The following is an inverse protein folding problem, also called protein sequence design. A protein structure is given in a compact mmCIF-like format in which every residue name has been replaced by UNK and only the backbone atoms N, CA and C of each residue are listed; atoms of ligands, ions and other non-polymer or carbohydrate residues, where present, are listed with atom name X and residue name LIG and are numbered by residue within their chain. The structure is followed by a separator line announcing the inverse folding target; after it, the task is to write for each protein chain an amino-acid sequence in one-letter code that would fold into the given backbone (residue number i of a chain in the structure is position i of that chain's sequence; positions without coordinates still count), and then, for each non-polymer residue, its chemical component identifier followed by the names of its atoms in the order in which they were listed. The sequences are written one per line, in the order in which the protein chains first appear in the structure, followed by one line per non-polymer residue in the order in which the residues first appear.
data_IF_310955564902
#
_entry.id   IF_310955564902
#
_cell.length_a   1.000
_cell.length_b   1.000
_cell.length_c   1.000
_cell.angle_alpha   90.00
_cell.angle_beta   90.00
_cell.angle_gamma   90.00
#
_symmetry.space_group_name_H-M   'P 1'
#
loop_
_entity.id
_entity.type
_entity.pdbx_description
1 polymer ?
#
# COMPACT_ATOMS: atom_id res chain seq x y z
N UNK A 1 -3.14 -27.22 4.47
CA UNK A 1 -3.07 -27.32 3.58
C UNK A 1 -4.51 -26.45 3.24
N UNK A 2 -4.14 -25.52 1.75
CA UNK A 2 -4.91 -24.22 2.35
C UNK A 2 -6.25 -24.32 1.56
N UNK A 3 -7.12 -23.76 2.38
CA UNK A 3 -8.31 -23.16 1.59
C UNK A 3 -8.38 -22.65 0.42
N UNK A 4 -8.60 -22.62 -0.89
CA UNK A 4 -8.94 -21.53 -2.05
C UNK A 4 -9.18 -20.23 -1.38
N UNK A 5 -8.32 -19.35 -1.93
CA UNK A 5 -8.83 -18.34 -1.01
C UNK A 5 -8.66 -17.04 -2.16
N UNK A 6 -9.53 -15.78 -2.15
CA UNK A 6 -10.19 -14.58 -2.92
C UNK A 6 -8.90 -14.10 -4.00
N UNK A 7 -9.60 -14.18 -5.03
CA UNK A 7 -8.85 -13.52 -6.04
C UNK A 7 -8.30 -14.37 -6.91
N UNK A 8 -8.49 -15.59 -6.99
CA UNK A 8 -8.67 -16.68 -7.94
C UNK A 8 -9.47 -16.75 -8.61
N UNK A 9 -9.88 -16.75 -9.97
CA UNK A 9 -10.72 -16.72 -10.76
C UNK A 9 -11.11 -15.23 -11.91
N UNK A 10 -10.17 -14.03 -11.19
CA UNK A 10 -10.30 -12.83 -11.92
C UNK A 10 -9.10 -12.87 -13.01
N UNK A 11 -8.66 -14.02 -13.67
CA UNK A 11 -7.17 -14.11 -14.41
C UNK A 11 -6.11 -14.41 -13.75
N UNK A 12 -6.18 -14.27 -12.15
CA UNK A 12 -4.87 -14.09 -11.65
C UNK A 12 -5.25 -15.60 -10.80
N UNK A 13 -3.86 -15.46 -10.38
CA UNK A 13 -3.50 -17.37 -9.73
C UNK A 13 -3.42 -17.05 -8.47
N UNK A 14 -3.64 -18.75 -7.75
CA UNK A 14 -3.90 -18.55 -6.13
C UNK A 14 -3.05 -17.64 -5.36
N UNK A 15 -3.68 -16.86 -4.37
CA UNK A 15 -3.26 -16.11 -3.19
C UNK A 15 -2.23 -16.94 -2.81
N UNK A 16 -1.28 -18.11 -2.68
CA UNK A 16 -0.13 -18.85 -2.07
C UNK A 16 0.94 -18.22 -3.52
N UNK A 17 0.48 -18.88 -4.75
CA UNK A 17 1.39 -17.97 -5.76
C UNK A 17 1.76 -16.87 -6.08
N UNK A 18 1.15 -15.77 -5.52
CA UNK A 18 1.16 -14.37 -6.44
C UNK A 18 1.99 -13.27 -5.51
N UNK A 19 2.86 -12.76 -5.66
CA UNK A 19 3.69 -11.57 -5.32
C UNK A 19 2.40 -10.25 -5.88
N UNK A 20 2.18 -9.64 -5.10
CA UNK A 20 1.13 -8.20 -5.47
C UNK A 20 1.86 -7.23 -4.73
N UNK A 21 1.95 -6.10 -5.58
CA UNK A 21 2.09 -4.46 -5.66
C UNK A 21 1.19 -4.02 -6.49
N UNK A 22 1.48 -2.52 -6.10
CA UNK A 22 0.73 -1.58 -6.85
C UNK A 22 1.46 -0.73 -7.89
N UNK A 23 2.78 -0.73 -7.54
CA UNK A 23 3.54 -0.26 -8.56
C UNK A 23 5.29 -0.84 -8.17
N UNK A 24 5.92 -1.12 -9.94
CA UNK A 24 7.59 -1.67 -9.12
C UNK A 24 8.36 -0.78 -9.66
N UNK A 25 9.64 -1.01 -10.26
CA UNK A 25 10.60 0.48 -10.64
C UNK A 25 10.21 0.75 -12.08
N UNK A 26 9.90 -0.25 -12.72
CA UNK A 26 9.52 -0.06 -14.37
C UNK A 26 8.33 0.92 -14.51
N UNK A 27 7.20 0.23 -14.47
CA UNK A 27 5.68 0.68 -14.34
C UNK A 27 5.57 1.99 -13.76
N UNK A 28 6.34 2.15 -12.62
CA UNK A 28 6.39 3.63 -11.88
C UNK A 28 6.31 4.89 -12.65
N UNK A 29 7.10 4.62 -14.12
CA UNK A 29 8.22 5.81 -14.98
C UNK A 29 7.16 5.43 -16.39
N UNK A 30 5.56 4.84 -15.91
CA UNK A 30 4.81 4.96 -17.19
C UNK A 30 3.42 5.60 -16.65
N UNK A 31 2.59 5.80 -18.07
CA UNK A 31 1.44 6.50 -17.62
C UNK A 31 0.53 5.64 -16.64
N UNK A 32 0.90 4.64 -16.25
CA UNK A 32 -0.17 3.26 -15.08
C UNK A 32 0.82 2.74 -14.50
N UNK A 33 0.72 2.25 -13.14
CA UNK A 33 0.02 2.16 -12.23
C UNK A 33 0.21 3.87 -11.42
N UNK A 34 -0.77 3.75 -10.37
CA UNK A 34 -0.69 5.05 -9.17
C UNK A 34 0.91 4.83 -8.71
N UNK A 35 1.13 5.65 -8.64
CA UNK A 35 2.50 5.69 -7.70
C UNK A 35 2.82 6.79 -6.55
N UNK A 36 3.66 6.89 -6.00
CA UNK A 36 4.00 8.08 -5.10
C UNK A 36 3.96 9.51 -5.55
N UNK A 37 3.80 9.78 -6.95
CA UNK A 37 3.25 10.88 -7.75
C UNK A 37 1.88 11.08 -7.27
N UNK A 38 0.83 10.42 -7.24
CA UNK A 38 -0.39 10.23 -6.99
C UNK A 38 -0.32 10.64 -5.29
N UNK A 39 -0.12 10.78 -4.32
CA UNK A 39 -0.35 11.13 -3.04
C UNK A 39 -1.24 10.24 -2.45
N UNK A 40 -2.62 10.69 -2.04
CA UNK A 40 -3.74 9.88 -1.18
C UNK A 40 -4.00 8.73 -2.25
N UNK A 41 -3.88 9.16 -3.59
CA UNK A 41 -4.49 7.86 -4.09
C UNK A 41 -3.67 6.82 -3.97
N UNK A 42 -2.64 6.86 -3.84
CA UNK A 42 -1.41 5.69 -3.77
C UNK A 42 -1.44 5.65 -2.39
N UNK A 43 -1.61 5.98 -1.40
CA UNK A 43 -1.36 5.81 0.03
C UNK A 43 -2.85 4.72 0.16
N UNK A 44 -3.98 5.29 -0.81
CA UNK A 44 -5.37 4.67 -0.18
C UNK A 44 -5.12 2.60 -0.96
N UNK A 45 -4.63 2.62 -2.10
CA UNK A 45 -3.85 2.05 -2.71
C UNK A 45 -3.46 0.69 -2.03
N UNK A 46 -2.33 1.03 -1.83
CA UNK A 46 -0.89 0.40 -0.89
C UNK A 46 -2.07 0.12 0.91
N UNK A 47 -2.63 1.15 1.11
CA UNK A 47 -3.21 0.30 2.24
C UNK A 47 -4.59 -0.58 2.58
N UNK A 48 -5.75 -0.71 1.03
CA UNK A 48 -5.60 -1.44 0.50
C UNK A 48 -5.47 -2.78 0.59
N UNK A 49 -4.06 -3.01 -0.27
CA UNK A 49 -3.54 -4.14 -0.85
C UNK A 49 -2.88 -4.73 0.50
N UNK A 50 -2.27 -4.26 1.36
CA UNK A 50 -1.89 -4.62 2.91
C UNK A 50 -3.07 -4.91 3.61
N UNK A 51 -4.34 -4.23 3.82
CA UNK A 51 -5.70 -4.58 4.33
C UNK A 51 -6.42 -5.69 3.92
N UNK A 52 -5.65 -6.12 2.49
CA UNK A 52 -6.71 -7.64 1.69
C UNK A 52 -6.18 -8.82 2.13
N UNK A 53 -6.42 -9.79 1.87
CA UNK A 53 -5.92 -10.92 2.71
C UNK A 53 -5.74 -12.13 1.40
N UNK A 54 -5.16 -10.96 -0.22
CA UNK A 54 -4.46 -11.61 -1.16
C UNK A 54 -3.40 -11.73 -1.13
N UNK A 55 -2.25 -12.71 -1.88
CA UNK A 55 -1.23 -12.42 -1.92
C UNK A 55 0.05 -12.51 -1.17
N UNK A 56 0.83 -12.31 -1.70
CA UNK A 56 2.33 -11.35 -0.37
C UNK A 56 2.25 -10.28 -0.97
N UNK A 57 2.29 -9.35 -0.36
CA UNK A 57 2.48 -7.77 -0.81
C UNK A 57 3.88 -7.43 -0.99
N UNK A 58 4.28 -6.43 -1.76
CA UNK A 58 5.30 -5.78 -1.48
C UNK A 58 4.85 -4.46 -2.01
N UNK A 59 5.85 -3.76 -0.99
CA UNK A 59 5.53 -2.03 -1.49
C UNK A 59 6.53 -1.36 -1.58
N UNK A 60 6.65 -0.65 -2.90
CA UNK A 60 7.62 -0.01 -3.79
C UNK A 60 8.07 0.94 -2.25
N UNK A 61 9.28 1.57 -2.61
CA UNK A 61 10.11 2.85 -2.17
C UNK A 61 11.11 3.29 -2.85
N UNK A 62 10.99 4.34 -3.61
CA UNK A 62 10.95 5.01 -4.65
C UNK A 62 11.84 6.12 -4.31
N UNK A 63 12.79 6.91 -5.30
CA UNK A 63 13.56 8.23 -5.20
C UNK A 63 12.56 8.89 -6.42
N UNK A 64 12.67 10.29 -5.96
CA UNK A 64 12.03 11.17 -7.40
C UNK A 64 13.12 11.41 -8.56
N UNK A 65 12.09 11.57 -9.82
CA UNK A 65 12.46 11.63 -11.24
C UNK A 65 11.46 12.55 -11.72
N UNK A 66 12.05 12.51 -12.97
CA UNK A 66 11.61 13.66 -14.01
C UNK A 66 11.84 12.91 -15.41
N UNK A 67 12.55 11.90 -15.60
CA UNK A 67 13.07 11.39 -16.79
C UNK A 67 12.60 9.56 -16.42
N UNK A 68 12.26 8.89 -17.47
CA UNK A 68 12.58 7.59 -17.35
C UNK A 68 13.39 6.61 -17.04
N UNK A 69 14.36 7.76 -17.74
CA UNK A 69 16.07 7.08 -17.85
C UNK A 69 17.15 7.28 -16.69
N UNK A 70 16.54 8.51 -15.50
CA UNK A 70 17.03 8.79 -14.48
C UNK A 70 17.26 7.42 -13.79
N UNK A 71 18.40 7.67 -13.43
CA UNK A 71 18.96 7.03 -11.88
C UNK A 71 18.79 7.76 -11.00
N UNK A 72 18.99 6.96 -9.64
CA UNK A 72 18.84 7.39 -8.06
C UNK A 72 19.93 8.77 -7.52
N UNK A 73 18.95 9.52 -6.77
CA UNK A 73 20.22 10.80 -5.93
C UNK A 73 21.32 10.35 -6.06
N UNK A 74 22.40 11.19 -6.71
CA UNK A 74 23.94 10.83 -7.09
C UNK A 74 24.70 12.10 -6.73
N UNK A 75 26.10 12.03 -6.32
CA UNK A 75 26.79 13.28 -6.60
C UNK A 75 27.15 13.33 -7.57
N UNK A 76 26.88 13.48 -8.58
CA UNK A 76 26.78 13.59 -10.28
C UNK A 76 28.50 13.49 -11.06
N UNK A 77 28.53 13.90 -12.26
CA UNK A 77 29.93 13.02 -12.99
C UNK A 77 31.59 12.89 -12.12
N UNK A 78 31.44 13.70 -11.57
CA UNK A 78 33.06 13.33 -10.94
C UNK A 78 33.06 12.70 -9.89
N UNK A 79 31.96 12.31 -9.43
CA UNK A 79 31.92 11.12 -8.13
C UNK A 79 31.62 9.76 -9.14
N UNK A 80 31.92 9.74 -10.09
CA UNK A 80 31.68 8.53 -10.76
C UNK A 80 29.94 7.96 -10.69
N UNK A 81 28.78 9.24 -10.01
CA UNK A 81 27.33 9.25 -10.17
C UNK A 81 27.29 8.27 -8.58
N UNK A 82 28.29 8.39 -7.84
CA UNK A 82 28.17 7.72 -6.16
C UNK A 82 26.69 7.81 -5.70
N UNK A 83 26.14 6.72 -5.42
CA UNK A 83 24.63 6.94 -5.00
C UNK A 83 24.68 7.70 -3.67
N UNK A 84 24.14 8.92 -3.34
CA UNK A 84 23.52 9.41 -2.26
C UNK A 84 22.70 8.94 -0.92
N UNK A 85 22.98 8.90 0.03
CA UNK A 85 22.41 8.11 1.22
C UNK A 85 20.33 8.94 1.46
N UNK A 86 19.67 8.62 2.04
CA UNK A 86 18.32 8.96 1.93
C UNK A 86 18.58 9.65 3.76
N UNK A 87 18.15 11.05 3.89
CA UNK A 87 18.29 11.91 5.23
C UNK A 87 16.81 11.50 5.68
N UNK A 88 17.08 11.66 7.09
CA UNK A 88 15.15 11.40 7.85
C UNK A 88 15.02 13.03 8.60
N UNK A 89 13.69 13.06 8.67
CA UNK A 89 12.80 13.80 9.37
C UNK A 89 12.97 13.47 10.93
N UNK A 90 12.59 14.19 11.51
CA UNK A 90 11.88 13.59 12.94
C UNK A 90 10.73 12.78 13.12
N UNK A 91 9.77 13.11 12.33
CA UNK A 91 8.57 11.90 12.04
C UNK A 91 9.09 10.23 11.55
N UNK A 92 10.57 10.15 11.41
CA UNK A 92 10.88 9.30 10.67
C UNK A 92 10.56 9.23 9.01
N UNK A 93 9.80 10.46 8.25
CA UNK A 93 9.61 10.09 7.10
C UNK A 93 11.38 10.77 6.04
N UNK A 94 11.52 10.14 4.85
CA UNK A 94 12.59 10.78 4.84
C UNK A 94 12.06 12.37 3.92
N UNK A 95 13.82 13.05 4.06
CA UNK A 95 13.60 14.89 4.01
C UNK A 95 13.76 14.84 2.37
N UNK A 96 12.70 15.56 2.08
CA UNK A 96 12.44 15.29 -0.04
C UNK A 96 13.82 15.96 -0.49
N UNK A 97 14.61 16.75 0.87
CA UNK A 97 15.88 17.56 -0.12
C UNK A 97 16.92 16.41 -0.37
N UNK A 98 16.89 15.20 0.13
CA UNK A 98 18.03 13.81 -0.03
C UNK A 98 17.27 13.28 -1.75
N UNK A 99 16.61 13.56 -1.85
CA UNK A 99 15.87 12.92 -3.45
C UNK A 99 15.50 11.50 -3.00
N UNK A 100 14.90 11.18 -2.10
CA UNK A 100 14.69 9.62 -1.70
C UNK A 100 12.77 10.02 -1.32
N UNK A 101 12.12 9.51 -1.63
CA UNK A 101 10.62 8.99 -1.63
C UNK A 101 10.03 8.76 0.00
N UNK A 102 10.78 7.56 0.00
CA UNK A 102 10.20 6.49 1.04
C UNK A 102 9.36 6.23 1.54
N UNK A 103 8.33 5.79 0.46
CA UNK A 103 6.50 5.17 0.68
C UNK A 103 6.36 4.26 2.05
N UNK A 104 7.74 3.37 2.25
CA UNK A 104 7.38 2.35 3.04
C UNK A 104 7.47 3.28 4.30
N UNK A 105 8.28 4.52 4.58
CA UNK A 105 8.11 5.34 5.96
C UNK A 105 6.59 6.31 6.43
N UNK A 106 5.97 6.43 5.30
CA UNK A 106 4.72 6.96 5.22
C UNK A 106 3.84 6.70 6.37
N UNK A 107 3.43 7.65 7.41
CA UNK A 107 2.68 7.34 8.62
C UNK A 107 1.42 6.09 8.36
N UNK A 108 0.93 6.12 7.19
CA UNK A 108 -0.22 5.68 6.55
C UNK A 108 0.14 4.27 6.39
N UNK A 109 1.15 4.17 5.22
CA UNK A 109 2.25 2.75 4.87
C UNK A 109 2.25 1.90 6.11
N UNK A 110 3.59 2.48 6.87
CA UNK A 110 3.98 1.77 8.10
C UNK A 110 3.01 1.37 8.80
N UNK A 111 1.89 2.13 9.43
CA UNK A 111 1.34 1.89 10.06
C UNK A 111 0.02 0.31 9.26
N UNK A 112 -0.23 1.02 7.95
CA UNK A 112 -1.02 -0.44 7.54
C UNK A 112 -0.10 -1.82 7.33
N UNK A 113 1.18 -1.65 7.26
CA UNK A 113 2.04 -2.53 7.43
C UNK A 113 2.70 -3.63 8.93
N UNK A 114 2.00 -2.69 10.09
CA UNK A 114 1.72 -3.22 11.38
C UNK A 114 0.55 -3.96 11.11
N UNK A 115 -0.45 -3.06 10.39
CA UNK A 115 -1.92 -3.86 10.69
C UNK A 115 -2.00 -5.10 9.93
N UNK A 116 -1.66 -5.04 8.93
CA UNK A 116 -1.35 -6.53 7.97
C UNK A 116 -0.24 -8.02 8.80
N UNK A 117 0.37 -7.49 9.44
CA UNK A 117 1.07 -8.04 10.55
C UNK A 117 0.14 -8.57 11.61
N UNK A 118 -0.33 -7.87 12.29
CA UNK A 118 -1.38 -8.07 13.47
C UNK A 118 -2.59 -9.02 12.61
N UNK A 119 -3.17 -8.85 11.53
CA UNK A 119 -4.14 -9.31 11.38
C UNK A 119 -3.64 -10.54 10.28
N UNK A 120 -2.50 -10.99 10.54
CA UNK A 120 -1.73 -12.32 9.57
C UNK A 120 -2.88 -13.54 9.60
N UNK A 121 -3.67 -14.26 8.45
CA UNK A 121 -4.39 -15.60 9.16
C UNK A 121 -5.83 -15.35 9.26
N UNK A 122 -6.63 -14.23 9.44
CA UNK A 122 -7.61 -13.72 9.86
C UNK A 122 -8.43 -14.10 8.30
N UNK A 123 -9.72 -14.28 8.16
CA UNK A 123 -10.59 -14.41 7.19
C UNK A 123 -11.13 -12.79 6.92
N UNK A 124 -11.24 -12.41 6.01
CA UNK A 124 -12.18 -11.41 5.57
C UNK A 124 -13.42 -11.44 5.34
N UNK A 125 -14.26 -11.10 6.46
CA UNK A 125 -15.82 -10.87 6.54
C UNK A 125 -16.30 -9.64 6.83
N UNK A 126 -17.73 -9.41 6.44
CA UNK A 126 -18.47 -8.30 6.66
C UNK A 126 -18.20 -7.55 5.70
N UNK A 127 -18.16 -7.24 4.66
CA UNK A 127 -17.48 -6.85 3.06
C UNK A 127 -19.10 -5.99 3.02
N UNK A 128 -18.46 -4.71 2.95
CA UNK A 128 -19.76 -3.87 2.41
C UNK A 128 -18.71 -2.74 1.52
N UNK A 129 -19.68 -2.67 0.15
CA UNK A 129 -18.99 -1.79 -0.76
C UNK A 129 -20.23 -0.66 -1.26
N UNK A 130 -19.91 0.32 -1.33
CA UNK A 130 -20.96 1.38 -2.31
C UNK A 130 -19.89 2.60 -3.16
N UNK A 131 -20.72 3.61 -3.71
CA UNK A 131 -20.00 4.26 -4.42
C UNK A 131 -18.54 5.03 -4.06
N UNK A 132 -17.90 4.24 -4.35
CA UNK A 132 -16.45 4.50 -4.00
C UNK A 132 -15.87 4.60 -2.64
N UNK A 133 -17.02 3.43 -1.92
CA UNK A 133 -16.24 2.85 -0.59
C UNK A 133 -16.19 1.47 -0.17
N UNK A 134 -15.30 1.28 0.54
CA UNK A 134 -15.55 0.34 0.69
C UNK A 134 -14.72 0.32 2.31
N UNK A 135 -15.66 -1.12 3.05
CA UNK A 135 -14.78 -1.51 4.28
C UNK A 135 -15.36 -3.18 4.67
N UNK A 136 -14.49 -3.58 5.69
CA UNK A 136 -14.32 -5.10 5.32
C UNK A 136 -13.72 -5.10 7.28
N UNK A 137 -14.14 -6.21 8.02
CA UNK A 137 -13.33 -6.89 9.16
C UNK A 137 -12.16 -8.14 8.61
N UNK A 138 -11.29 -7.62 9.55
CA UNK A 138 -10.21 -9.41 9.28
C UNK A 138 -10.85 -9.80 10.54
N UNK A 139 -11.75 -10.67 10.20
CA UNK A 139 -11.95 -11.70 11.53
C UNK A 139 -11.24 -11.73 12.91
N UNK A 140 -12.15 -11.31 14.36
CA UNK A 140 -11.22 -11.08 15.09
C UNK A 140 -10.11 -10.44 15.30
N UNK A 141 -9.46 -9.63 14.55
CA UNK A 141 -8.29 -9.13 14.39
C UNK A 141 -8.05 -7.70 13.91
N UNK A 142 -9.02 -6.76 13.23
CA UNK A 142 -8.78 -5.34 12.57
C UNK A 142 -9.59 -5.34 11.67
N UNK A 143 -10.32 -4.12 11.40
CA UNK A 143 -10.87 -3.57 10.53
C UNK A 143 -10.85 -2.34 9.53
N UNK A 144 -10.87 -2.52 8.56
CA UNK A 144 -10.35 -1.41 7.15
C UNK A 144 -11.68 -0.50 6.80
N UNK A 145 -11.50 0.56 6.31
CA UNK A 145 -12.90 1.35 5.68
C UNK A 145 -12.14 2.28 4.73
N UNK A 146 -12.62 2.73 3.80
CA UNK A 146 -11.86 3.45 2.52
C UNK A 146 -12.86 4.34 1.94
N UNK A 147 -13.07 5.20 2.30
CA UNK A 147 -14.25 6.20 1.16
C UNK A 147 -13.28 7.12 0.17
N UNK A 148 -13.18 7.16 -1.32
CA UNK A 148 -13.15 7.34 -2.29
C UNK A 148 -14.35 8.47 -2.82
N UNK A 149 -14.77 8.59 -2.51
CA UNK A 149 -16.30 9.17 -2.62
C UNK A 149 -16.06 10.86 -2.12
N UNK A 150 -16.50 11.78 -2.43
CA UNK A 150 -16.00 13.27 -1.97
C UNK A 150 -17.50 13.66 -0.52
N UNK A 151 -18.67 12.86 -0.67
CA UNK A 151 -19.27 12.81 0.42
C UNK A 151 -18.74 11.99 1.56
N UNK A 152 -19.21 12.70 3.12
CA UNK A 152 -18.66 11.96 4.67
C UNK A 152 -19.85 10.54 4.35
N UNK A 153 -18.85 9.70 4.12
CA UNK A 153 -19.61 7.92 5.16
C UNK A 153 -19.91 8.29 6.73
N UNK A 154 -20.97 7.70 7.18
CA UNK A 154 -21.39 7.35 8.25
C UNK A 154 -22.27 5.82 8.32
N UNK A 155 -21.38 4.77 9.51
CA UNK A 155 -22.81 3.88 9.38
C UNK A 155 -22.26 3.52 10.63
N UNK A 156 -23.65 3.08 11.51
CA UNK A 156 -23.12 1.94 12.50
C UNK A 156 -22.74 0.99 12.48
N UNK A 157 -21.46 0.19 13.38
CA UNK A 157 -21.72 -1.28 12.73
C UNK A 157 -22.82 -1.83 13.65
N UNK A 158 -23.07 -2.53 13.34
CA UNK A 158 -23.55 -3.70 14.10
C UNK A 158 -23.21 -4.41 15.45
N UNK A 159 -23.78 -4.62 16.77
CA UNK A 159 -23.07 -4.97 18.05
C UNK A 159 -22.43 -6.67 17.60
N UNK A 160 -22.73 -6.75 17.13
CA UNK A 160 -22.04 -8.15 16.32
C UNK A 160 -20.47 -7.82 16.26
N UNK A 161 -20.29 -6.64 15.24
CA UNK A 161 -18.81 -6.63 14.44
C UNK A 161 -17.89 -6.01 16.18
N UNK A 162 -18.21 -5.29 16.91
CA UNK A 162 -17.57 -5.29 17.96
C UNK A 162 -16.89 -6.27 19.28
N UNK A 163 -17.96 -7.39 19.01
CA UNK A 163 -17.53 -8.43 19.53
C UNK A 163 -16.37 -9.98 18.54
N UNK A 164 -16.19 -9.02 17.31
CA UNK A 164 -15.29 -9.75 16.49
C UNK A 164 -14.54 -9.08 15.26
N UNK A 165 -13.74 -8.08 16.54
CA UNK A 165 -12.93 -7.20 16.24
C UNK A 165 -11.15 -7.47 17.02
#
# INVERSE_FOLDING_TARGET
MAYLRQGFGYGNHADNDVLNFIDNHDNQRESYPATHKEGDTYRMAVAYMLAWNYGYPRVMSSYYFSKNDQGPPNYGAGSGFATRSPTFNPDATCNPSSGWVCEHRWPTIREMAKFRSTVMGANVVEVVTEDKRLAFARQGKGFFAVNGNWARWSRQENELLESLV
#
